data_IF_601311460999
#
_entry.id   IF_601311460999
#
_cell.length_a   1.000
_cell.length_b   1.000
_cell.length_c   1.000
_cell.angle_alpha   90.00
_cell.angle_beta   90.00
_cell.angle_gamma   90.00
#
_symmetry.space_group_name_H-M   'P 1'
#
loop_
_entity.id
_entity.type
_entity.pdbx_description
1 polymer ?
#
# COMPACT_ATOMS: atom_id res chain seq x y z
N UNK A 1 6.11 -36.53 4.38
CA UNK A 1 5.53 -35.97 2.80
C UNK A 1 5.91 -34.67 3.23
N UNK A 2 6.86 -33.98 2.40
CA UNK A 2 6.92 -32.13 2.48
C UNK A 2 6.49 -31.95 0.78
N UNK A 3 5.10 -31.51 0.99
CA UNK A 3 4.43 -31.15 -0.38
C UNK A 3 5.17 -29.93 -0.93
N UNK A 4 5.70 -30.13 -2.07
CA UNK A 4 6.28 -28.86 -2.22
C UNK A 4 4.82 -27.55 -2.71
N UNK A 5 4.89 -26.81 -1.94
CA UNK A 5 4.26 -25.95 -1.92
C UNK A 5 4.14 -24.93 -3.02
N UNK A 6 2.94 -24.88 -4.10
CA UNK A 6 3.42 -23.72 -4.80
C UNK A 6 2.96 -22.20 -4.71
N UNK A 7 3.58 -21.58 -5.54
CA UNK A 7 2.91 -19.76 -5.11
C UNK A 7 1.33 -19.74 -5.06
N UNK A 8 0.95 -20.76 -6.38
CA UNK A 8 -0.86 -20.66 -5.99
C UNK A 8 -1.40 -21.05 -5.04
N UNK A 9 -1.10 -22.23 -4.51
CA UNK A 9 -2.00 -23.21 -3.32
C UNK A 9 -1.72 -22.01 -2.14
N UNK A 10 -0.04 -21.08 -1.85
CA UNK A 10 0.25 -20.17 -0.77
C UNK A 10 -0.61 -18.84 -0.95
N UNK A 11 -0.94 -18.32 -2.30
CA UNK A 11 -1.81 -17.32 -2.65
C UNK A 11 -3.18 -17.52 -2.09
N UNK A 12 -3.75 -19.09 -2.33
CA UNK A 12 -5.45 -19.10 -2.24
C UNK A 12 -4.92 -19.13 -0.46
N UNK A 13 -4.15 -19.49 0.17
CA UNK A 13 -3.88 -19.51 1.75
C UNK A 13 -3.87 -18.20 2.22
N UNK A 14 -3.51 -16.93 1.45
CA UNK A 14 -3.49 -15.73 1.85
C UNK A 14 -4.07 -14.79 1.77
N UNK A 15 -4.42 -14.63 0.43
CA UNK A 15 -5.56 -13.89 -0.35
C UNK A 15 -6.79 -13.37 0.73
N UNK A 16 -7.09 -12.38 0.93
CA UNK A 16 -8.54 -12.37 1.79
C UNK A 16 -7.98 -12.20 3.56
N UNK A 17 -6.97 -12.96 3.87
CA UNK A 17 -6.42 -13.42 5.43
C UNK A 17 -6.10 -12.11 6.10
N UNK A 18 -6.30 -11.67 6.55
CA UNK A 18 -5.45 -9.92 6.83
C UNK A 18 -4.20 -11.02 7.81
N UNK A 19 -4.43 -11.39 8.53
CA UNK A 19 -3.21 -12.37 9.79
C UNK A 19 -2.23 -12.83 8.95
N UNK A 20 -2.35 -13.73 7.98
CA UNK A 20 -1.32 -14.57 7.49
C UNK A 20 -0.74 -13.11 6.18
N UNK A 21 -1.85 -12.44 5.81
CA UNK A 21 -0.78 -11.25 4.69
C UNK A 21 -0.48 -10.35 5.49
N UNK A 22 -0.82 -9.71 6.89
CA UNK A 22 0.01 -9.38 7.47
C UNK A 22 1.55 -9.63 7.79
N UNK A 23 1.61 -11.08 8.35
CA UNK A 23 2.66 -11.80 8.30
C UNK A 23 3.66 -11.61 7.19
N UNK A 24 2.99 -11.61 6.37
CA UNK A 24 4.23 -11.36 5.25
C UNK A 24 4.49 -10.15 4.66
N UNK A 25 4.13 -8.73 5.28
CA UNK A 25 4.43 -7.64 5.07
C UNK A 25 5.64 -7.50 6.17
N UNK A 26 5.51 -8.01 7.34
CA UNK A 26 7.19 -7.92 8.17
C UNK A 26 8.29 -8.44 7.48
N UNK A 27 7.90 -9.10 6.56
CA UNK A 27 9.36 -9.23 5.72
C UNK A 27 9.36 -8.18 4.16
N UNK A 28 10.71 -8.00 4.02
CA UNK A 28 10.95 -7.55 2.75
C UNK A 28 12.41 -7.48 2.26
N UNK A 29 12.76 -7.99 1.00
CA UNK A 29 14.15 -7.85 0.67
C UNK A 29 14.38 -9.05 1.41
N UNK A 30 14.00 -10.31 1.76
CA UNK A 30 13.79 -11.37 2.41
C UNK A 30 14.61 -11.41 3.69
N UNK A 31 14.00 -9.57 4.52
CA UNK A 31 14.60 -9.87 5.97
C UNK A 31 13.75 -9.21 6.66
N UNK A 32 13.39 -9.58 7.79
CA UNK A 32 12.43 -9.12 9.20
C UNK A 32 12.32 -7.83 9.46
N UNK A 33 11.72 -7.08 9.80
CA UNK A 33 11.45 -5.96 10.19
C UNK A 33 11.20 -6.32 11.95
N UNK A 34 12.86 -5.81 12.44
CA UNK A 34 12.84 -6.55 14.06
C UNK A 34 12.02 -5.91 15.00
N UNK A 35 11.72 -4.93 14.82
CA UNK A 35 10.79 -3.66 16.01
C UNK A 35 9.51 -3.68 15.55
N UNK A 36 8.85 -4.47 14.58
CA UNK A 36 7.49 -4.33 14.38
C UNK A 36 6.74 -6.09 14.30
N UNK A 37 5.67 -6.60 15.16
CA UNK A 37 5.21 -7.55 15.38
C UNK A 37 3.77 -7.52 14.20
N UNK A 38 3.00 -8.61 14.21
CA UNK A 38 1.83 -8.96 13.53
C UNK A 38 0.83 -7.77 13.61
N UNK A 39 0.76 -8.58 15.03
CA UNK A 39 -0.21 -7.52 16.35
C UNK A 39 -0.07 -6.38 15.80
N UNK A 40 1.08 -5.71 16.08
CA UNK A 40 1.31 -4.32 15.57
C UNK A 40 0.75 -3.61 14.42
N UNK A 41 0.90 -4.44 13.32
CA UNK A 41 0.05 -4.32 12.19
C UNK A 41 -0.97 -4.47 12.33
N UNK A 42 -1.55 -5.22 12.87
CA UNK A 42 -3.71 -5.38 13.18
C UNK A 42 -4.03 -4.45 13.71
N UNK A 43 -3.20 -4.05 14.72
CA UNK A 43 -3.92 -2.75 15.19
C UNK A 43 -3.92 -1.53 14.45
N UNK A 44 -2.58 -1.45 14.05
CA UNK A 44 -2.66 -0.11 13.15
C UNK A 44 -3.98 -0.09 12.17
N UNK A 45 -3.96 -1.40 11.52
CA UNK A 45 -5.02 -1.67 10.54
C UNK A 45 -6.38 -0.97 10.98
N UNK A 46 -6.52 -1.74 12.38
CA UNK A 46 -7.91 -1.79 12.62
C UNK A 46 -7.88 -0.20 12.76
N UNK A 47 -7.09 0.35 13.76
CA UNK A 47 -7.01 2.20 13.96
C UNK A 47 -7.58 3.02 12.97
N UNK A 48 -6.91 2.32 11.42
CA UNK A 48 -7.14 3.31 10.24
C UNK A 48 -8.33 3.02 10.00
N UNK A 49 -9.52 2.01 10.24
CA UNK A 49 -10.72 1.45 9.79
C UNK A 49 -10.71 0.75 8.43
N UNK A 50 -9.33 0.17 8.33
CA UNK A 50 -8.93 -0.24 6.98
C UNK A 50 -8.95 0.33 5.91
N UNK A 51 -8.49 1.37 6.34
CA UNK A 51 -8.23 2.50 4.47
C UNK A 51 -6.99 2.94 4.78
N UNK A 52 -6.50 3.55 4.16
CA UNK A 52 -4.88 3.96 3.49
C UNK A 52 -5.34 5.23 4.62
N UNK A 53 -3.81 4.74 5.16
CA UNK A 53 -3.84 6.38 5.79
C UNK A 53 -3.76 8.00 5.50
N UNK A 54 -2.68 7.76 4.26
CA UNK A 54 -2.65 9.23 2.96
C UNK A 54 -3.72 9.17 2.43
N UNK A 55 -5.04 8.44 1.47
CA UNK A 55 -5.71 8.51 1.00
C UNK A 55 -7.05 8.43 1.22
N UNK A 56 -6.83 7.41 2.57
CA UNK A 56 -8.59 7.14 2.62
C UNK A 56 -9.06 5.83 1.91
N UNK A 57 -8.41 5.40 0.73
CA UNK A 57 -8.76 4.29 0.01
C UNK A 57 -8.89 3.20 1.07
N UNK A 58 -10.05 2.00 1.07
CA UNK A 58 -10.19 0.74 1.54
C UNK A 58 -9.01 -0.10 0.92
N UNK A 59 -8.42 -0.86 2.12
CA UNK A 59 -7.46 -1.65 2.06
C UNK A 59 -7.63 -2.59 1.39
N UNK A 60 -7.03 -3.51 0.77
CA UNK A 60 -7.45 -5.44 0.41
C UNK A 60 -6.12 -6.01 0.91
N UNK A 61 -6.06 -6.76 0.88
CA UNK A 61 -5.12 -7.97 1.14
C UNK A 61 -5.45 -9.36 -0.24
N UNK A 62 -5.48 -9.17 -1.44
CA UNK A 62 -5.38 -9.53 -2.15
C UNK A 62 -4.41 -10.37 -3.22
N UNK A 63 -4.23 -11.42 -3.34
CA UNK A 63 -3.22 -12.34 -3.88
C UNK A 63 -3.65 -13.22 -5.10
N UNK A 64 -3.65 -12.60 -6.61
CA UNK A 64 -3.47 -13.04 -7.43
C UNK A 64 -2.18 -13.41 -8.45
N UNK A 65 -2.36 -13.99 -8.87
CA UNK A 65 -0.76 -14.47 -9.65
C UNK A 65 -0.94 -13.71 -11.07
N UNK A 66 0.05 -12.93 -10.87
CA UNK A 66 0.18 -12.21 -12.45
C UNK A 66 0.04 -10.76 -11.97
N UNK A 67 -0.56 -10.52 -11.05
CA UNK A 67 -1.51 -8.92 -11.09
C UNK A 67 -1.44 -8.42 -9.51
N UNK A 68 -0.79 -7.17 -9.21
CA UNK A 68 -0.33 -6.14 -8.60
C UNK A 68 -1.38 -5.37 -8.20
N UNK A 69 -2.25 -6.36 -7.58
CA UNK A 69 -3.33 -5.50 -6.67
C UNK A 69 -3.00 -4.02 -6.24
N UNK A 70 -3.77 -2.97 -6.52
CA UNK A 70 -2.77 -1.52 -6.36
C UNK A 70 -2.99 -0.82 -4.84
N UNK A 71 -4.50 -1.43 -4.29
CA UNK A 71 -5.43 -1.00 -2.95
C UNK A 71 -4.61 -2.12 -2.06
N UNK A 72 -3.75 -3.15 -2.28
CA UNK A 72 -3.67 -4.03 -1.39
C UNK A 72 -2.47 -3.29 -0.08
N UNK A 73 -2.57 -3.62 0.84
CA UNK A 73 -1.73 -2.76 2.15
C UNK A 73 -0.62 -2.89 1.86
N UNK A 74 0.48 -1.97 2.26
CA UNK A 74 1.48 -2.19 2.57
C UNK A 74 2.58 -0.96 3.70
N UNK A 75 3.25 -1.31 3.93
CA UNK A 75 3.61 -0.61 5.25
C UNK A 75 4.31 0.66 4.63
N UNK A 76 4.31 1.47 5.32
CA UNK A 76 4.88 2.76 4.96
C UNK A 76 5.63 3.44 5.78
N UNK A 77 6.71 3.95 6.28
CA UNK A 77 7.37 5.36 7.23
C UNK A 77 6.76 6.26 7.26
N UNK A 78 6.17 6.96 8.59
CA UNK A 78 5.76 8.25 8.66
C UNK A 78 6.90 8.92 8.51
N UNK A 79 8.14 8.77 9.28
CA UNK A 79 9.22 9.62 9.10
C UNK A 79 10.29 8.81 8.07
N UNK A 80 10.56 8.70 7.40
CA UNK A 80 11.62 8.16 6.53
C UNK A 80 12.94 7.86 6.82
N UNK A 81 13.31 8.52 7.87
CA UNK A 81 14.53 8.69 8.32
C UNK A 81 14.36 7.55 9.47
N UNK A 82 13.24 7.39 10.08
CA UNK A 82 13.25 7.11 11.31
C UNK A 82 12.90 4.86 11.14
N UNK A 83 13.19 3.79 12.53
CA UNK A 83 13.05 3.14 12.50
C UNK A 83 11.45 2.40 11.97
N UNK A 84 11.55 1.64 11.99
CA UNK A 84 10.22 0.51 11.42
C UNK A 84 9.55 -0.06 13.07
N UNK A 85 8.80 0.71 13.68
CA UNK A 85 8.09 0.71 14.97
C UNK A 85 6.80 0.89 14.82
N UNK A 86 6.46 0.52 15.58
CA UNK A 86 4.59 0.90 16.03
C UNK A 86 4.03 2.25 15.66
N UNK A 87 5.13 2.90 15.93
CA UNK A 87 4.65 4.30 16.24
C UNK A 87 4.96 5.09 15.06
N UNK A 88 5.47 4.36 14.43
CA UNK A 88 6.63 5.44 13.08
C UNK A 88 5.72 4.55 11.34
N UNK A 89 4.96 3.67 11.87
CA UNK A 89 4.79 2.64 10.76
C UNK A 89 3.16 3.21 10.24
N UNK A 90 2.52 3.44 8.98
CA UNK A 90 1.29 3.45 8.92
C UNK A 90 0.96 2.25 7.44
N UNK A 91 -0.06 1.92 7.56
CA UNK A 91 -1.01 1.26 6.04
C UNK A 91 -0.97 1.86 5.41
N UNK A 92 -0.81 1.77 4.03
CA UNK A 92 -0.84 2.85 2.86
C UNK A 92 -1.20 1.98 2.11
N UNK A 93 -2.26 2.33 1.14
CA UNK A 93 -2.37 1.72 -0.50
C UNK A 93 -0.85 1.14 -1.09
N UNK A 94 -0.70 -0.11 -1.66
CA UNK A 94 0.66 -0.55 -2.26
C UNK A 94 0.66 0.66 -3.93
N UNK A 95 0.03 1.24 -4.42
CA UNK A 95 -0.49 2.44 -5.28
C UNK A 95 0.34 3.68 -4.50
N UNK A 96 -0.25 3.98 -3.90
CA UNK A 96 0.06 5.21 -2.72
C UNK A 96 1.78 5.30 -1.99
N UNK A 97 2.24 4.24 -2.13
CA UNK A 97 3.43 3.84 -1.19
C UNK A 97 4.39 4.14 -2.75
N UNK A 98 4.09 3.55 -3.72
CA UNK A 98 4.73 3.09 -4.91
C UNK A 98 4.97 4.14 -5.59
N UNK A 99 3.77 5.41 -5.56
CA UNK A 99 4.02 6.46 -6.67
C UNK A 99 4.59 7.42 -5.79
N UNK A 100 4.37 7.49 -4.16
CA UNK A 100 5.04 8.72 -3.83
C UNK A 100 6.46 8.45 -3.08
N UNK A 101 7.13 7.08 -3.10
CA UNK A 101 8.60 6.76 -3.31
C UNK A 101 9.26 7.25 -2.01
N UNK A 102 9.86 8.25 -2.60
CA UNK A 102 11.04 9.31 -1.54
C UNK A 102 10.65 10.86 -2.09
N UNK A 103 9.50 10.85 -2.56
CA UNK A 103 8.76 12.16 -2.23
C UNK A 103 8.17 12.57 -1.25
N UNK A 104 8.80 13.70 -0.31
CA UNK A 104 8.07 14.32 0.99
C UNK A 104 6.51 14.23 1.09
N UNK A 105 5.56 13.72 2.11
CA UNK A 105 4.00 14.27 2.04
C UNK A 105 3.59 15.12 1.50
N UNK A 106 4.24 16.15 1.78
CA UNK A 106 3.14 17.48 1.41
C UNK A 106 3.26 17.66 -0.20
N UNK A 107 4.54 17.68 -0.81
CA UNK A 107 4.23 17.79 -2.23
C UNK A 107 4.34 16.85 -2.81
N UNK A 108 3.87 15.57 -2.33
CA UNK A 108 3.44 14.39 -2.96
C UNK A 108 1.47 14.80 -3.10
N UNK A 109 1.24 15.32 -1.93
CA UNK A 109 -0.26 15.72 -1.27
C UNK A 109 -0.48 17.26 -2.96
N UNK A 110 0.37 17.74 -3.31
CA UNK A 110 0.40 19.05 -3.92
C UNK A 110 0.60 18.33 -5.51
N UNK A 111 1.46 17.23 -5.57
CA UNK A 111 1.79 16.85 -7.12
C UNK A 111 -0.06 16.50 -7.55
N UNK A 112 -0.33 15.49 -6.24
CA UNK A 112 -2.06 14.93 -6.68
C UNK A 112 -2.98 16.01 -7.09
N UNK A 113 -3.22 17.13 -6.42
CA UNK A 113 -4.11 18.32 -6.78
C UNK A 113 -3.85 18.62 -7.92
N UNK A 114 -2.77 18.72 -8.55
CA UNK A 114 -1.71 19.53 -9.76
C UNK A 114 -2.50 18.39 -10.90
N UNK A 115 -2.23 17.27 -10.96
CA UNK A 115 -3.02 16.48 -11.69
C UNK A 115 -4.11 16.38 -11.75
N UNK A 116 -5.07 16.69 -10.22
CA UNK A 116 -6.51 16.68 -10.69
C UNK A 116 -7.07 17.97 -11.08
N UNK A 117 -6.43 18.98 -10.99
CA UNK A 117 -6.67 20.16 -11.51
C UNK A 117 -5.98 20.48 -12.97
N UNK A 118 -5.32 20.23 -13.37
CA UNK A 118 -5.22 20.25 -14.95
C UNK A 118 -5.70 19.60 -16.01
N UNK A 119 -6.08 17.54 -15.20
CA UNK A 119 -6.61 17.18 -16.24
C UNK A 119 -8.05 17.54 -16.78
N UNK A 120 -8.92 18.02 -16.16
CA UNK A 120 -9.99 19.05 -17.07
C UNK A 120 -10.11 19.72 -17.64
N UNK A 121 -8.67 20.90 -17.47
CA UNK A 121 -9.00 21.77 -18.22
C UNK A 121 -8.21 20.83 -19.85
N UNK A 122 -7.00 20.08 -19.30
CA UNK A 122 -6.87 19.25 -21.06
C UNK A 122 -8.05 18.46 -22.03
N UNK A 123 -8.80 18.17 -20.56
CA UNK A 123 -10.10 17.61 -21.40
C UNK A 123 -11.19 18.59 -22.49
N UNK A 124 -11.26 19.96 -21.51
CA UNK A 124 -11.86 20.84 -22.37
C UNK A 124 -11.16 21.41 -23.53
N UNK A 125 -9.85 21.99 -23.67
CA UNK A 125 -8.95 21.97 -24.60
C UNK A 125 -9.57 21.37 -25.63
N UNK A 126 -8.91 19.79 -25.10
CA UNK A 126 -8.88 18.97 -26.69
C UNK A 126 -10.57 18.97 -27.17
N UNK A 127 -11.59 19.38 -26.55
CA UNK A 127 -12.90 19.32 -27.05
C UNK A 127 -13.34 20.11 -28.29
N UNK A 128 -12.37 21.93 -27.57
CA UNK A 128 -12.72 22.91 -27.95
C UNK A 128 -11.82 23.31 -29.21
N UNK A 129 -10.34 21.98 -29.40
CA UNK A 129 -9.54 22.08 -30.62
C UNK A 129 -9.68 21.13 -31.69
N UNK A 130 -11.21 20.54 -31.60
CA UNK A 130 -11.30 19.40 -32.62
C UNK A 130 -12.73 20.22 -33.44
N UNK A 131 -12.70 21.24 -33.80
CA UNK A 131 -13.81 22.22 -34.24
C UNK A 131 -13.07 22.63 -36.10
#
# INVERSE_FOLDING_TARGET
MSGKVTTESQYKEISGNWERYLSRLLYSAGRKRDNLSREDLFDILVKQDYKCAISGIPLTCLLTKGTRNWTNASVDRIDAGGSYKKENVQLVCRAVNSWRSDIPLQEFIEICRLVADYNPKRESEVKDGQA
#
